data_IF_276565600201
#
_entry.id   IF_276565600201
#
_cell.length_a   1.000
_cell.length_b   1.000
_cell.length_c   1.000
_cell.angle_alpha   90.00
_cell.angle_beta   90.00
_cell.angle_gamma   90.00
#
_symmetry.space_group_name_H-M   'P 1'
#
loop_
_entity.id
_entity.type
_entity.pdbx_description
1 polymer ?
#
# COMPACT_ATOMS: atom_id res chain seq x y z
N UNK A 1 -10.20 17.65 16.79
CA UNK A 1 -10.56 16.68 16.55
C UNK A 1 -10.83 15.91 15.60
N UNK A 2 -10.74 15.87 15.38
CA UNK A 2 -11.40 14.71 14.06
C UNK A 2 -9.93 13.97 13.28
N UNK A 3 -9.27 14.74 13.53
CA UNK A 3 -8.07 13.60 12.50
C UNK A 3 -7.45 12.45 12.84
N UNK A 4 -7.54 11.96 14.53
CA UNK A 4 -7.36 11.24 14.75
C UNK A 4 -8.61 9.64 14.72
N UNK A 5 -10.08 10.41 14.30
CA UNK A 5 -11.05 9.47 14.10
C UNK A 5 -10.61 9.06 12.39
N UNK A 6 -9.45 10.25 11.42
CA UNK A 6 -9.97 8.94 10.19
C UNK A 6 -8.65 8.21 10.03
N UNK A 7 -7.78 7.90 11.45
CA UNK A 7 -7.00 6.70 11.09
C UNK A 7 -7.47 5.82 11.63
N UNK A 8 -6.86 4.51 10.84
CA UNK A 8 -7.09 3.43 11.70
C UNK A 8 -6.16 2.64 11.80
N UNK A 9 -5.83 2.00 13.20
CA UNK A 9 -5.12 0.73 13.48
C UNK A 9 -5.26 -0.49 12.31
N UNK A 10 -4.73 -0.81 11.77
CA UNK A 10 -4.55 -1.80 10.91
C UNK A 10 -3.89 -2.83 11.26
N UNK A 11 -2.64 -2.57 11.83
CA UNK A 11 -1.44 -4.22 11.88
C UNK A 11 -0.68 -2.90 12.49
N UNK A 12 0.84 -4.03 13.21
CA UNK A 12 1.83 -3.36 13.85
C UNK A 12 2.91 -3.67 12.80
N UNK A 13 3.63 -2.80 12.95
CA UNK A 13 5.06 -2.67 12.24
C UNK A 13 5.78 -3.81 11.48
N UNK A 14 5.98 -4.85 12.82
CA UNK A 14 6.58 -6.40 12.82
C UNK A 14 6.12 -7.12 12.11
N UNK A 15 4.45 -6.68 11.83
CA UNK A 15 3.59 -7.72 10.90
C UNK A 15 4.02 -7.71 9.49
N UNK A 16 4.48 -6.91 9.27
CA UNK A 16 5.05 -6.29 7.28
C UNK A 16 6.16 -7.16 7.25
N UNK A 17 6.29 -8.08 6.50
CA UNK A 17 7.99 -8.47 6.27
C UNK A 17 8.60 -7.05 5.23
N UNK A 18 10.25 -7.77 5.91
CA UNK A 18 11.15 -6.50 5.03
C UNK A 18 10.98 -6.59 3.52
N UNK A 19 10.97 -5.78 2.81
CA UNK A 19 10.35 -5.80 0.93
C UNK A 19 9.39 -6.67 1.35
N UNK A 20 8.29 -6.24 1.25
CA UNK A 20 6.66 -7.16 1.14
C UNK A 20 5.98 -6.47 1.78
N UNK A 21 4.92 -7.42 1.31
CA UNK A 21 3.65 -6.79 1.43
C UNK A 21 2.54 -7.82 2.66
N UNK A 22 1.78 -6.91 3.36
CA UNK A 22 0.60 -6.91 4.40
C UNK A 22 -0.97 -6.96 3.84
N UNK A 23 -1.62 -8.03 3.69
CA UNK A 23 -3.07 -7.46 3.04
C UNK A 23 -3.70 -7.41 4.45
N UNK A 24 -4.56 -6.00 4.36
CA UNK A 24 -5.49 -6.16 5.80
C UNK A 24 -6.37 -5.43 5.33
N UNK A 25 -7.25 -4.89 6.00
CA UNK A 25 -8.97 -4.64 5.75
C UNK A 25 -9.60 -3.41 7.08
N UNK A 26 -9.76 -2.56 6.28
CA UNK A 26 -10.37 -1.38 7.17
C UNK A 26 -11.81 -1.77 7.94
N UNK A 27 -12.04 -1.44 9.08
CA UNK A 27 -13.81 -1.54 9.51
C UNK A 27 -14.60 -1.12 8.17
N UNK A 28 -14.69 -0.35 7.39
CA UNK A 28 -15.16 0.14 6.07
C UNK A 28 -15.29 -1.27 4.80
N UNK A 29 -14.62 -2.08 5.38
CA UNK A 29 -14.36 -3.23 4.14
C UNK A 29 -13.29 -2.73 3.40
N UNK A 30 -12.66 -1.81 3.09
CA UNK A 30 -12.03 -1.27 2.10
C UNK A 30 -10.60 -2.07 2.45
N UNK A 31 -10.22 -2.43 1.69
CA UNK A 31 -8.83 -3.41 1.44
C UNK A 31 -7.68 -2.88 1.41
N UNK A 32 -6.32 -2.97 1.80
CA UNK A 32 -5.61 -2.16 1.78
C UNK A 32 -3.95 -3.09 2.02
N UNK A 33 -3.15 -2.42 0.65
CA UNK A 33 -2.09 -3.33 0.82
C UNK A 33 -0.90 -2.77 1.96
N UNK A 34 -0.31 -3.11 2.55
CA UNK A 34 0.85 -2.51 3.51
C UNK A 34 1.94 -3.07 2.65
N UNK A 35 3.04 -2.32 2.49
CA UNK A 35 4.15 -2.24 2.21
C UNK A 35 5.45 -1.80 2.84
N UNK A 36 6.20 -2.45 2.57
CA UNK A 36 7.51 -2.22 3.57
C UNK A 36 8.83 -2.31 2.45
N UNK A 37 9.69 -1.31 2.37
CA UNK A 37 10.23 -1.03 1.02
C UNK A 37 10.88 0.11 1.65
N UNK A 38 12.42 -0.85 1.44
CA UNK A 38 13.57 0.44 2.27
C UNK A 38 13.50 0.70 3.40
N UNK A 39 13.02 0.15 4.55
CA UNK A 39 12.78 0.25 6.12
C UNK A 39 11.51 1.20 6.00
N UNK A 40 10.73 1.89 4.60
CA UNK A 40 9.29 2.47 5.01
C UNK A 40 8.15 1.58 4.92
N UNK A 41 7.07 2.23 5.50
CA UNK A 41 6.10 1.66 5.51
C UNK A 41 4.72 2.41 4.57
N UNK A 42 4.24 1.83 4.01
CA UNK A 42 3.33 2.51 2.74
C UNK A 42 1.85 1.88 2.52
N UNK A 43 1.16 2.18 2.36
CA UNK A 43 -0.18 2.20 2.31
C UNK A 43 -1.25 2.09 0.91
N UNK A 44 -1.17 0.92 -0.29
CA UNK A 44 -1.56 1.12 -1.16
C UNK A 44 -3.18 0.62 -1.03
N UNK A 45 -3.93 1.04 -2.26
CA UNK A 45 -5.35 -0.16 -2.57
C UNK A 45 -5.08 -1.22 -3.10
N UNK A 46 -5.34 -2.26 -2.41
CA UNK A 46 -4.82 -3.70 -2.77
C UNK A 46 -5.60 -4.32 -3.59
N UNK A 47 -5.64 -3.23 -4.60
CA UNK A 47 -6.13 -3.95 -6.28
C UNK A 47 -5.00 -3.61 -7.13
N UNK A 48 -4.92 -3.78 -8.21
CA UNK A 48 -4.37 -3.47 -9.77
C UNK A 48 -4.93 -2.74 -9.54
N UNK A 49 -4.73 -1.50 -10.80
CA UNK A 49 -5.72 -0.44 -11.41
C UNK A 49 -5.84 -1.17 -12.98
N UNK A 50 -4.88 -1.99 -13.32
CA UNK A 50 -4.91 -2.87 -14.67
C UNK A 50 -5.99 -4.03 -14.49
N UNK A 51 -5.58 -4.42 -13.48
CA UNK A 51 -6.60 -5.68 -13.47
C UNK A 51 -7.18 -5.83 -12.27
N UNK A 52 -8.03 -6.65 -11.74
CA UNK A 52 -8.91 -6.95 -10.69
C UNK A 52 -8.13 -7.91 -9.79
N UNK A 53 -6.53 -7.45 -9.78
CA UNK A 53 -5.83 -8.15 -9.16
C UNK A 53 -5.50 -8.09 -7.62
N UNK A 54 -5.33 -8.61 -6.64
CA UNK A 54 -4.36 -8.15 -5.32
C UNK A 54 -3.33 -7.73 -5.02
N UNK A 55 -2.72 -6.71 -5.17
CA UNK A 55 -1.60 -6.31 -5.35
C UNK A 55 -0.26 -6.97 -4.08
N UNK A 56 -1.06 -7.33 -2.91
CA UNK A 56 -0.67 -8.43 -1.87
C UNK A 56 -0.01 -9.27 -2.22
N UNK A 57 -0.29 -9.76 -3.24
CA UNK A 57 0.42 -11.11 -4.20
C UNK A 57 1.48 -10.93 -4.95
N UNK A 58 1.84 -9.42 -5.22
CA UNK A 58 3.14 -8.99 -6.19
C UNK A 58 3.94 -8.65 -5.18
N UNK A 59 5.42 -8.09 -5.73
CA UNK A 59 6.33 -8.44 -5.70
C UNK A 59 7.12 -7.12 -5.16
N UNK A 60 7.60 -6.76 -4.10
CA UNK A 60 8.65 -5.52 -3.75
C UNK A 60 9.87 -5.59 -4.41
N UNK A 61 10.02 -4.58 -5.18
CA UNK A 61 11.66 -4.69 -5.80
C UNK A 61 12.16 -4.05 -5.13
N UNK A 62 13.89 -4.08 -5.47
CA UNK A 62 15.00 -3.29 -4.63
C UNK A 62 14.85 -1.88 -5.44
N UNK A 63 14.38 -1.25 -6.49
CA UNK A 63 13.96 -0.31 -6.89
C UNK A 63 13.49 0.95 -6.01
N UNK A 64 12.42 -0.03 -5.18
CA UNK A 64 11.23 0.70 -4.49
C UNK A 64 10.17 0.72 -5.23
N UNK A 65 9.61 0.25 -6.08
CA UNK A 65 8.11 -0.54 -6.94
C UNK A 65 7.59 -1.93 -6.04
N UNK A 66 6.37 -2.31 -6.29
CA UNK A 66 6.05 -3.15 -6.38
C UNK A 66 5.00 -3.29 -7.55
N UNK A 67 5.44 -4.65 -8.03
CA UNK A 67 5.27 -5.29 -9.01
C UNK A 67 3.71 -6.17 -9.04
N UNK A 68 2.92 -5.95 -10.00
CA UNK A 68 1.27 -6.64 -10.06
C UNK A 68 1.95 -8.05 -10.72
N UNK A 69 1.55 -9.20 -9.67
CA UNK A 69 1.48 -10.47 -9.77
C UNK A 69 1.17 -11.13 -11.34
N UNK A 70 0.11 -10.32 -12.33
CA UNK A 70 -0.56 -10.58 -13.13
C UNK A 70 -0.40 -9.07 -13.97
N UNK A 71 0.52 -9.77 -15.50
CA UNK A 71 1.04 -9.01 -16.26
C UNK A 71 2.48 -8.01 -15.95
N UNK A 72 3.03 -8.05 -14.56
CA UNK A 72 4.39 -7.04 -14.08
C UNK A 72 4.28 -5.72 -14.18
N UNK A 73 2.81 -5.02 -14.33
CA UNK A 73 2.60 -4.07 -13.94
C UNK A 73 3.47 -3.00 -12.95
N UNK A 74 4.13 -2.05 -13.18
CA UNK A 74 4.50 -1.67 -11.70
C UNK A 74 4.41 0.26 -10.99
N UNK A 75 4.98 0.10 -9.81
CA UNK A 75 4.20 0.98 -9.31
C UNK A 75 5.09 1.17 -8.01
N UNK A 76 5.34 2.61 -8.29
CA UNK A 76 6.22 3.08 -6.89
C UNK A 76 5.40 2.85 -5.46
N UNK A 77 5.83 2.48 -4.64
CA UNK A 77 5.51 1.89 -3.26
C UNK A 77 5.31 3.04 -2.75
N UNK A 78 5.65 4.55 -2.52
CA UNK A 78 5.27 5.52 -1.76
C UNK A 78 4.66 6.42 -2.67
N UNK A 79 4.17 6.70 -3.60
CA UNK A 79 3.55 7.39 -4.48
C UNK A 79 2.30 6.70 -5.17
N UNK A 80 2.80 5.64 -5.48
CA UNK A 80 1.32 4.92 -6.34
C UNK A 80 1.52 5.34 -7.86
N UNK A 81 2.63 6.64 -8.19
CA UNK A 81 2.84 6.11 -9.58
C UNK A 81 3.26 4.96 -10.46
N UNK A 82 2.31 4.66 -11.64
CA UNK A 82 2.99 3.97 -12.63
C UNK A 82 4.36 4.03 -13.06
N UNK A 83 5.20 3.08 -13.22
CA UNK A 83 6.66 2.86 -13.81
C UNK A 83 6.65 1.82 -15.00
N UNK A 84 5.87 0.75 -14.89
CA UNK A 84 5.86 0.01 -16.05
C UNK A 84 4.12 0.17 -16.36
N UNK A 85 4.16 -0.25 -17.49
CA UNK A 85 2.44 -1.15 -18.25
C UNK A 85 2.84 -1.76 -17.47
N UNK A 86 1.61 -2.71 -18.02
CA UNK A 86 0.60 -1.98 -19.03
C UNK A 86 -0.36 -1.01 -18.21
N UNK A 87 -0.61 -1.42 -17.05
CA UNK A 87 -1.16 -0.13 -15.63
C UNK A 87 -0.94 1.34 -16.42
N UNK A 88 -1.98 1.95 -16.76
CA UNK A 88 -1.86 3.74 -17.04
C UNK A 88 -2.51 4.30 -15.83
N UNK A 89 -2.93 3.76 -15.27
CA UNK A 89 -3.38 4.85 -13.71
C UNK A 89 -2.66 4.29 -12.40
N UNK A 90 -2.33 5.34 -11.68
CA UNK A 90 -1.80 5.15 -10.56
C UNK A 90 -2.58 4.31 -9.30
N UNK A 91 -1.98 3.46 -8.65
CA UNK A 91 -2.84 3.04 -7.37
C UNK A 91 -2.94 3.77 -6.10
N UNK A 92 -4.52 4.24 -6.16
CA UNK A 92 -4.49 5.24 -4.91
C UNK A 92 -3.39 5.03 -3.78
N UNK A 93 -3.46 5.88 -2.90
CA UNK A 93 -2.37 5.42 -1.83
C UNK A 93 -2.94 6.34 -0.27
N UNK A 94 -2.08 5.95 0.59
CA UNK A 94 -3.38 6.04 2.07
C UNK A 94 -2.31 7.09 2.97
N UNK A 95 -2.82 7.90 3.77
CA UNK A 95 -1.67 8.44 4.28
C UNK A 95 -1.57 7.20 5.74
N UNK A 96 -0.79 7.30 6.20
CA UNK A 96 -0.09 6.70 6.92
C UNK A 96 0.86 7.30 8.28
N UNK A 97 0.40 6.97 9.32
CA UNK A 97 0.89 7.32 10.87
C UNK A 97 1.40 6.32 11.49
N UNK A 98 2.53 6.41 12.26
CA UNK A 98 3.34 5.05 12.92
C UNK A 98 3.22 5.56 14.25
N UNK A 99 2.51 5.20 14.78
CA UNK A 99 2.90 5.18 16.50
C UNK A 99 3.11 4.21 17.02
N UNK A 100 4.69 4.23 17.61
CA UNK A 100 4.94 3.38 18.43
C UNK A 100 5.62 2.07 17.35
N UNK A 101 4.72 0.98 17.64
CA UNK A 101 5.07 -0.05 16.45
C UNK A 101 3.65 0.13 15.70
N UNK A 102 2.42 0.55 16.15
CA UNK A 102 0.98 0.70 15.32
C UNK A 102 0.82 1.35 14.23
N UNK A 103 0.84 0.56 13.50
CA UNK A 103 0.45 1.40 11.88
C UNK A 103 -1.15 1.46 11.29
N UNK A 104 -1.36 3.19 11.40
CA UNK A 104 -2.74 3.64 11.79
C UNK A 104 -2.62 4.09 10.12
N UNK A 105 -3.89 3.80 9.24
CA UNK A 105 -3.80 4.44 7.95
C UNK A 105 -5.08 5.26 7.67
N UNK A 106 -4.69 6.68 7.04
CA UNK A 106 -5.99 7.18 7.39
C UNK A 106 -6.34 7.69 6.00
N UNK A 107 -6.70 9.03 5.34
CA UNK A 107 -7.55 9.23 4.38
C UNK A 107 -6.39 8.98 3.15
N UNK A 108 -7.19 8.64 1.70
CA UNK A 108 -6.72 8.54 0.78
C UNK A 108 -5.77 10.07 0.62
N UNK A 109 -4.51 9.83 0.06
CA UNK A 109 -3.39 10.75 0.18
C UNK A 109 -3.71 11.44 -1.10
N UNK A 110 -3.59 13.25 -1.01
CA UNK A 110 -3.63 13.68 -2.23
C UNK A 110 -2.90 13.29 -3.69
N UNK A 111 -3.23 13.63 -4.97
CA UNK A 111 -2.06 13.30 -5.74
C UNK A 111 -1.76 14.43 -6.66
#
# INVERSE_FOLDING_TARGET
MGDSSDFEKVASVGDVPDEGTLAVQRSNGQRICLIKSRGRISAVRDNCTHQDFEMNLGAVLPDGTIQCAWHGARFDCMTGEVRQGPATDPLPVFEIRIDGDRILVGPRASQ
#
